data_IF_836714105925
#
_entry.id   IF_836714105925
#
_cell.length_a   1.000
_cell.length_b   1.000
_cell.length_c   1.000
_cell.angle_alpha   90.00
_cell.angle_beta   90.00
_cell.angle_gamma   90.00
#
_symmetry.space_group_name_H-M   'P 1'
#
loop_
_entity.id
_entity.type
_entity.pdbx_description
1 polymer ?
#
# COMPACT_ATOMS: atom_id res chain seq x y z
N UNK A 1 -0.07 11.43 -40.54
CA UNK A 1 0.76 10.99 -39.21
C UNK A 1 -0.55 10.75 -38.36
N UNK A 2 -0.63 9.66 -37.74
CA UNK A 2 -1.13 9.38 -36.79
C UNK A 2 -0.90 10.06 -35.22
N UNK A 3 -1.29 11.60 -35.13
CA UNK A 3 -1.59 11.90 -33.51
C UNK A 3 -1.79 11.21 -33.05
N UNK A 4 -0.32 11.19 -31.89
CA UNK A 4 -0.47 10.73 -30.75
C UNK A 4 -1.63 11.18 -29.70
N UNK A 5 -2.41 9.94 -29.66
CA UNK A 5 -3.62 10.53 -28.37
C UNK A 5 -3.31 10.81 -27.23
N UNK A 6 -3.41 12.51 -26.80
CA UNK A 6 -3.50 12.72 -25.44
C UNK A 6 -4.50 11.95 -24.46
N UNK A 7 -3.68 11.31 -23.63
CA UNK A 7 -4.44 10.92 -22.53
C UNK A 7 -5.55 11.70 -21.98
N UNK A 8 -6.77 10.90 -21.83
CA UNK A 8 -8.10 11.90 -21.37
C UNK A 8 -7.83 12.32 -19.85
N UNK A 9 -7.68 13.18 -19.79
CA UNK A 9 -7.18 13.95 -18.10
C UNK A 9 -7.82 13.22 -16.80
N UNK A 10 -9.26 13.07 -17.27
CA UNK A 10 -10.27 12.93 -16.61
C UNK A 10 -9.90 11.10 -15.85
N UNK A 11 -8.84 10.47 -16.59
CA UNK A 11 -8.77 9.24 -16.70
C UNK A 11 -7.68 9.32 -15.96
N UNK A 12 -6.61 9.99 -15.54
CA UNK A 12 -5.15 10.19 -15.04
C UNK A 12 -5.77 10.47 -13.71
N UNK A 13 -6.62 11.58 -14.10
CA UNK A 13 -7.26 12.11 -12.29
C UNK A 13 -7.93 10.81 -11.83
N UNK A 14 -8.54 10.31 -12.08
CA UNK A 14 -9.35 9.10 -11.81
C UNK A 14 -8.06 7.89 -11.26
N UNK A 15 -7.07 7.39 -11.98
CA UNK A 15 -5.97 6.65 -11.65
C UNK A 15 -5.28 7.01 -10.49
N UNK A 16 -4.91 8.22 -10.06
CA UNK A 16 -4.01 8.82 -9.15
C UNK A 16 -4.89 9.36 -8.06
N UNK A 17 -6.12 9.34 -7.86
CA UNK A 17 -6.66 9.02 -7.02
C UNK A 17 -7.29 7.82 -6.43
N UNK A 18 -7.69 6.49 -7.40
CA UNK A 18 -7.57 5.50 -6.57
C UNK A 18 -5.64 5.29 -6.31
N UNK A 19 -4.93 5.26 -6.75
CA UNK A 19 -3.45 5.07 -6.29
C UNK A 19 -3.61 5.65 -4.71
N UNK A 20 -3.91 7.22 -4.59
CA UNK A 20 -3.89 7.49 -3.60
C UNK A 20 -4.65 6.79 -2.10
N UNK A 21 -6.16 6.28 -2.62
CA UNK A 21 -6.62 5.68 -1.93
C UNK A 21 -6.02 4.83 -1.34
N UNK A 22 -5.50 4.32 -2.55
CA UNK A 22 -5.07 2.17 -1.92
C UNK A 22 -3.94 2.45 -1.24
N UNK A 23 -3.04 3.45 -1.51
CA UNK A 23 -1.58 3.71 -0.54
C UNK A 23 -1.96 4.35 0.76
N UNK A 24 -2.97 4.82 1.31
CA UNK A 24 -3.72 5.45 2.30
C UNK A 24 -4.27 3.96 3.27
N UNK A 25 -5.06 2.97 2.41
CA UNK A 25 -5.72 2.13 2.86
C UNK A 25 -4.56 1.25 3.52
N UNK A 26 -3.64 0.95 2.43
CA UNK A 26 -1.95 0.26 2.87
C UNK A 26 -1.33 0.57 3.95
N UNK A 27 -1.30 1.90 4.32
CA UNK A 27 -0.58 2.76 5.47
C UNK A 27 -1.34 2.38 6.75
N UNK A 28 -2.81 2.08 6.77
CA UNK A 28 -3.57 1.97 7.92
C UNK A 28 -3.56 0.84 8.41
N UNK A 29 -3.33 -0.37 7.31
CA UNK A 29 -2.99 -1.61 7.83
C UNK A 29 -1.26 -2.44 7.92
N UNK A 30 -0.67 -1.60 7.58
CA UNK A 30 0.91 -1.50 7.97
C UNK A 30 0.71 -1.15 9.39
N UNK A 31 0.00 0.57 10.24
CA UNK A 31 -0.55 0.78 11.36
C UNK A 31 -1.36 -0.61 12.40
N UNK A 32 -2.05 -1.16 11.74
CA UNK A 32 -2.71 -1.59 12.43
C UNK A 32 -1.67 -3.45 12.79
N UNK A 33 -1.01 -3.66 12.02
CA UNK A 33 -0.27 -4.91 12.10
C UNK A 33 0.75 -4.58 13.39
N UNK A 34 1.49 -3.08 12.97
CA UNK A 34 2.32 -2.88 14.48
C UNK A 34 2.06 -2.76 15.79
N UNK A 35 0.47 -2.14 15.70
CA UNK A 35 -0.38 -1.99 17.36
C UNK A 35 -0.65 -3.50 17.42
N UNK A 36 -0.82 -4.40 16.81
CA UNK A 36 -1.61 -5.86 16.98
C UNK A 36 -0.25 -6.43 17.27
N UNK A 37 0.92 -6.43 16.64
CA UNK A 37 2.06 -6.95 16.99
C UNK A 37 2.53 -6.71 18.51
N UNK A 38 2.73 -5.36 18.84
CA UNK A 38 3.20 -4.52 20.23
C UNK A 38 2.13 -5.18 21.21
N UNK A 39 1.24 -5.20 21.05
CA UNK A 39 -0.27 -5.47 21.98
C UNK A 39 -0.16 -7.35 22.38
N UNK A 40 -0.15 -7.97 21.15
CA UNK A 40 0.45 -9.35 21.11
C UNK A 40 1.06 -10.05 20.76
N UNK A 41 2.15 -9.89 20.89
CA UNK A 41 3.78 -10.21 20.47
C UNK A 41 3.98 -11.69 20.37
N UNK A 42 3.29 -12.48 20.98
CA UNK A 42 3.27 -14.52 20.98
C UNK A 42 2.72 -14.81 19.83
N UNK A 43 1.18 -13.81 19.68
CA UNK A 43 0.32 -14.28 18.62
C UNK A 43 0.87 -15.17 17.25
N UNK A 44 2.08 -14.13 16.77
CA UNK A 44 2.82 -14.84 15.28
C UNK A 44 4.20 -14.31 16.37
N UNK A 45 5.16 -15.58 15.62
CA UNK A 45 6.25 -15.26 15.48
C UNK A 45 6.65 -14.54 14.80
N UNK A 46 7.79 -13.57 15.66
CA UNK A 46 8.61 -12.12 15.31
C UNK A 46 9.00 -12.72 13.30
N UNK A 47 9.37 -13.30 13.17
CA UNK A 47 9.93 -13.85 12.05
C UNK A 47 8.92 -13.63 10.61
N UNK A 48 7.74 -14.06 11.11
CA UNK A 48 6.72 -14.24 10.54
C UNK A 48 5.97 -12.95 10.68
N UNK A 49 6.18 -11.77 11.28
CA UNK A 49 5.28 -10.74 11.88
C UNK A 49 6.44 -10.06 10.55
N UNK A 50 7.90 -9.85 10.96
CA UNK A 50 8.70 -8.74 9.98
C UNK A 50 8.59 -9.41 8.23
N UNK A 51 8.67 -10.78 7.72
CA UNK A 51 7.81 -11.00 6.90
C UNK A 51 6.83 -10.38 6.04
N UNK A 52 5.78 -10.63 6.57
CA UNK A 52 4.31 -9.65 6.07
C UNK A 52 4.48 -8.13 5.82
N UNK A 53 5.18 -7.87 6.94
CA UNK A 53 5.52 -6.08 7.17
C UNK A 53 6.53 -5.81 6.28
N UNK A 54 7.50 -6.79 5.82
CA UNK A 54 8.40 -6.25 5.11
C UNK A 54 7.90 -6.22 3.34
N UNK A 55 6.63 -7.33 3.21
CA UNK A 55 6.36 -7.44 1.69
C UNK A 55 5.58 -6.22 1.68
N UNK A 56 4.73 -6.37 2.89
CA UNK A 56 3.72 -4.79 2.42
C UNK A 56 4.53 -3.51 2.27
N UNK A 57 5.69 -3.11 3.23
CA UNK A 57 6.20 -1.98 3.49
C UNK A 57 6.78 -2.03 1.71
N UNK A 58 7.52 -2.84 0.85
CA UNK A 58 7.56 -2.64 -0.25
C UNK A 58 6.82 -2.88 -0.76
N UNK A 59 5.75 -3.38 -1.17
CA UNK A 59 4.89 -3.11 -2.33
C UNK A 59 3.68 -1.92 -1.93
N UNK A 60 4.30 -0.68 -1.37
CA UNK A 60 3.67 0.69 -1.18
C UNK A 60 4.80 1.13 -1.10
N UNK A 61 6.23 1.17 -1.91
CA UNK A 61 7.58 1.33 -2.35
C UNK A 61 7.19 2.29 -3.17
N UNK A 62 7.93 3.60 -3.08
CA UNK A 62 8.22 5.16 -3.44
C UNK A 62 8.47 4.41 -5.10
#
# INVERSE_FOLDING_TARGET
SPTPAVPNPRALDRYVSRLSRDLEHFERVIGFLETTYRLLPRLVPAIKHMKIMFGLKTMVGK
#
